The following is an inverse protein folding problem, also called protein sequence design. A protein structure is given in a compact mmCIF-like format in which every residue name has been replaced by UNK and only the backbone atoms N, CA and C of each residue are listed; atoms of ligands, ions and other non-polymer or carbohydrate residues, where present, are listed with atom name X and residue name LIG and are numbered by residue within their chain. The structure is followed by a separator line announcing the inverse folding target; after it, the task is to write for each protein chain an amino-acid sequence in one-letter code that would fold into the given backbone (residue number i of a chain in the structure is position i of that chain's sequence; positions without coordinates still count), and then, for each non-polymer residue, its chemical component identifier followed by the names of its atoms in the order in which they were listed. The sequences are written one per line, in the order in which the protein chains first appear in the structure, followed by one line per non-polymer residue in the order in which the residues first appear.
data_IF_266107303016
#
_entry.id   IF_266107303016
#
_cell.length_a   1.000
_cell.length_b   1.000
_cell.length_c   1.000
_cell.angle_alpha   90.00
_cell.angle_beta   90.00
_cell.angle_gamma   90.00
#
_symmetry.space_group_name_H-M   'P 1'
#
loop_
_entity.id
_entity.type
_entity.pdbx_description
1 polymer ?
#
# COMPACT_ATOMS: atom_id res chain seq x y z
N UNK A 1 33.42 14.27 6.49
CA UNK A 1 32.74 13.32 5.60
C UNK A 1 31.35 13.79 4.95
N UNK A 2 31.99 14.26 3.11
CA UNK A 2 30.91 14.43 2.26
C UNK A 2 31.12 13.24 1.41
N UNK A 3 29.88 12.27 2.52
CA UNK A 3 29.07 11.30 1.13
C UNK A 3 28.00 11.21 1.41
N UNK A 4 27.30 12.31 0.97
CA UNK A 4 25.52 12.17 0.73
C UNK A 4 25.23 13.39 -0.73
N UNK A 5 26.21 13.64 -1.31
CA UNK A 5 25.17 14.36 -2.73
C UNK A 5 25.34 13.42 -4.37
N UNK A 6 26.38 13.06 -4.43
CA UNK A 6 26.41 12.17 -5.79
C UNK A 6 25.14 10.58 -6.15
N UNK A 7 24.72 10.52 -4.67
CA UNK A 7 23.02 9.66 -5.18
C UNK A 7 22.26 10.15 -4.73
N UNK A 8 21.55 11.72 -4.75
CA UNK A 8 20.94 12.44 -4.91
C UNK A 8 20.59 12.89 -6.65
N UNK A 9 21.71 13.29 -7.35
CA UNK A 9 21.41 13.58 -8.78
C UNK A 9 20.72 12.11 -9.77
N UNK A 10 20.67 10.76 -9.17
CA UNK A 10 19.62 9.56 -10.15
C UNK A 10 18.19 9.81 -9.54
N UNK A 11 17.81 10.86 -8.85
CA UNK A 11 16.73 10.77 -8.40
C UNK A 11 15.55 11.50 -9.54
N UNK A 12 14.81 11.57 -9.56
CA UNK A 12 14.05 12.87 -10.17
C UNK A 12 13.78 13.83 -9.82
N UNK A 13 13.53 15.26 -10.17
CA UNK A 13 13.19 16.58 -9.49
C UNK A 13 12.45 16.84 -8.29
N UNK A 14 12.30 16.86 -7.46
CA UNK A 14 11.02 17.68 -6.54
C UNK A 14 9.82 18.13 -7.34
N UNK A 15 9.24 17.11 -8.17
CA UNK A 15 7.92 17.45 -9.15
C UNK A 15 6.99 17.87 -8.24
N UNK A 16 5.91 19.42 -8.19
CA UNK A 16 5.04 19.58 -7.87
C UNK A 16 4.18 19.17 -7.40
N UNK A 17 4.35 17.56 -8.20
CA UNK A 17 2.67 16.64 -7.90
C UNK A 17 3.92 15.27 -8.52
N UNK A 18 3.94 14.25 -6.93
CA UNK A 18 4.29 12.83 -7.93
C UNK A 18 3.34 11.87 -6.88
N UNK A 19 2.80 10.91 -8.03
CA UNK A 19 1.72 9.72 -7.83
C UNK A 19 2.60 8.79 -7.56
N UNK A 20 2.86 7.67 -6.69
CA UNK A 20 2.95 6.57 -6.31
C UNK A 20 1.23 5.70 -6.66
N UNK A 21 1.75 4.90 -7.50
CA UNK A 21 0.47 3.88 -8.12
C UNK A 21 1.00 2.38 -7.36
N UNK A 22 -0.34 1.60 -7.35
CA UNK A 22 0.23 0.06 -6.62
C UNK A 22 0.62 -0.68 -8.13
N UNK A 23 1.75 -1.66 -7.89
CA UNK A 23 2.11 -2.55 -8.48
C UNK A 23 1.67 -4.13 -8.14
N UNK A 24 0.27 -4.66 -8.75
CA UNK A 24 -0.09 -6.21 -7.99
C UNK A 24 -0.40 -7.01 -9.33
N UNK A 25 -0.26 -6.30 -10.63
CA UNK A 25 -0.25 -7.34 -11.89
C UNK A 25 -0.10 -8.67 -11.76
N UNK A 26 1.57 -8.57 -11.31
CA UNK A 26 2.44 -10.23 -11.10
C UNK A 26 1.39 -10.95 -10.36
N UNK A 27 1.55 -10.57 -8.95
CA UNK A 27 0.40 -10.86 -7.92
C UNK A 27 -0.50 -11.72 -8.23
N UNK A 28 -1.42 -10.80 -8.99
CA UNK A 28 -2.69 -10.89 -9.50
C UNK A 28 -2.91 -12.26 -10.34
N UNK A 29 -2.03 -11.97 -11.68
CA UNK A 29 -1.90 -12.97 -12.48
C UNK A 29 -1.44 -14.48 -11.54
N UNK A 30 -0.54 -14.52 -10.81
CA UNK A 30 -0.17 -16.16 -10.06
C UNK A 30 -1.28 -16.28 -9.48
N UNK A 31 -1.95 -15.64 -8.22
CA UNK A 31 -3.10 -15.64 -7.55
C UNK A 31 -4.33 -16.80 -8.62
N UNK A 32 -4.80 -15.87 -9.69
CA UNK A 32 -5.83 -16.31 -10.77
C UNK A 32 -5.27 -17.71 -10.84
N UNK A 33 -3.96 -17.73 -11.55
CA UNK A 33 -3.51 -19.03 -11.86
C UNK A 33 -3.77 -20.35 -10.67
N UNK A 34 -2.93 -19.74 -10.01
CA UNK A 34 -3.11 -21.07 -8.82
C UNK A 34 -4.76 -21.46 -7.95
N UNK A 35 -5.63 -20.68 -8.52
CA UNK A 35 -6.75 -20.12 -8.12
C UNK A 35 -7.29 -21.65 -9.11
N UNK A 36 -7.20 -21.36 -10.58
CA UNK A 36 -7.95 -22.01 -11.46
C UNK A 36 -7.18 -23.45 -11.81
N UNK A 37 -5.94 -23.26 -11.37
CA UNK A 37 -5.24 -24.68 -11.36
C UNK A 37 -5.68 -25.68 -10.37
N UNK A 38 -6.00 -24.93 -8.85
CA UNK A 38 -5.98 -25.65 -7.33
C UNK A 38 -7.87 -26.19 -8.27
N UNK A 39 -8.81 -25.03 -8.43
CA UNK A 39 -10.18 -25.62 -8.90
C UNK A 39 -10.61 -26.54 -10.35
N UNK A 40 -9.74 -26.27 -10.83
CA UNK A 40 -9.71 -27.68 -11.58
C UNK A 40 -8.84 -29.15 -11.21
N UNK A 41 -8.25 -28.77 -10.36
CA UNK A 41 -7.45 -30.34 -9.53
C UNK A 41 -8.89 -30.66 -8.67
N UNK A 42 -9.41 -29.88 -7.89
CA UNK A 42 -10.52 -30.26 -7.36
C UNK A 42 -12.02 -30.67 -7.64
N UNK A 43 -12.06 -30.09 -8.79
CA UNK A 43 -13.13 -30.55 -9.69
C UNK A 43 -12.96 -31.80 -10.08
N UNK A 44 -11.51 -32.15 -10.81
CA UNK A 44 -11.02 -33.28 -11.32
C UNK A 44 -11.34 -34.55 -9.95
N UNK A 45 -10.84 -34.19 -9.11
CA UNK A 45 -10.32 -35.31 -7.72
C UNK A 45 -12.32 -35.24 -7.20
N UNK A 46 -13.09 -34.74 -7.60
CA UNK A 46 -14.81 -34.66 -6.89
C UNK A 46 -15.17 -35.42 -8.40
N UNK A 47 -14.79 -35.33 -9.03
CA UNK A 47 -15.11 -36.53 -10.18
C UNK A 47 -15.00 -37.70 -10.28
N UNK A 48 -14.42 -38.12 -9.31
CA UNK A 48 -13.19 -39.46 -9.47
C UNK A 48 -14.34 -39.85 -9.19
N UNK A 49 -15.11 -40.24 -7.62
CA UNK A 49 -15.89 -41.05 -6.84
C UNK A 49 -17.08 -41.65 -7.75
N UNK A 50 -17.51 -40.95 -8.81
CA UNK A 50 -18.63 -41.28 -9.95
C UNK A 50 -18.21 -42.13 -10.91
N UNK A 51 -16.88 -41.31 -11.40
CA UNK A 51 -15.74 -42.35 -12.51
C UNK A 51 -15.87 -43.74 -11.72
N UNK A 52 -15.64 -44.20 -10.78
CA UNK A 52 -15.82 -45.22 -10.45
C UNK A 52 -15.94 -45.87 -9.41
N UNK A 53 -17.71 -45.18 -9.54
CA UNK A 53 -18.49 -46.05 -9.07
C UNK A 53 -18.40 -46.63 -7.41
N UNK A 54 -17.17 -45.63 -6.76
CA UNK A 54 -17.03 -45.88 -5.40
C UNK A 54 -18.28 -45.77 -4.38
N UNK A 55 -18.46 -46.67 -3.79
CA UNK A 55 -20.00 -46.44 -2.86
C UNK A 55 -19.72 -46.51 -1.38
N UNK A 56 -18.32 -46.67 -1.43
CA UNK A 56 -17.92 -46.34 0.27
C UNK A 56 -16.18 -45.85 -0.05
N UNK A 57 -16.27 -44.69 1.24
CA UNK A 57 -14.65 -43.69 0.97
C UNK A 57 -14.59 -42.77 -0.06
N UNK A 58 -16.24 -42.44 -0.65
CA UNK A 58 -15.95 -40.97 -1.19
C UNK A 58 -15.91 -40.09 -0.79
N UNK A 59 -16.02 -39.60 0.86
CA UNK A 59 -15.40 -38.76 1.40
C UNK A 59 -14.03 -38.36 1.53
N UNK A 60 -13.23 -39.42 1.27
CA UNK A 60 -11.78 -39.45 1.19
C UNK A 60 -11.64 -38.26 0.06
N UNK A 61 -12.41 -38.49 -0.86
CA UNK A 61 -11.87 -37.42 -2.14
C UNK A 61 -12.60 -35.90 -2.02
N UNK A 62 -14.39 -36.51 -1.76
CA UNK A 62 -15.06 -34.98 -1.70
C UNK A 62 -14.15 -34.02 -0.36
N UNK A 63 -13.75 -34.18 0.45
CA UNK A 63 -13.04 -33.01 1.44
C UNK A 63 -11.92 -32.81 1.28
N UNK A 64 -10.77 -33.09 0.37
CA UNK A 64 -10.01 -32.22 0.00
C UNK A 64 -10.12 -31.89 -1.17
N UNK A 65 -11.21 -32.34 -2.85
CA UNK A 65 -11.62 -31.55 -3.40
C UNK A 65 -12.89 -30.43 -2.88
N UNK A 66 -13.19 -30.32 -1.77
CA UNK A 66 -13.84 -29.38 -1.48
C UNK A 66 -12.87 -28.21 -0.90
N UNK A 67 -11.97 -28.94 -0.20
CA UNK A 67 -11.04 -27.43 -0.04
C UNK A 67 -10.14 -27.00 -0.93
N UNK A 68 -9.99 -27.83 -2.10
CA UNK A 68 -9.87 -27.53 -2.93
C UNK A 68 -10.13 -26.48 -4.00
N UNK A 69 -11.43 -26.60 -3.84
CA UNK A 69 -12.37 -25.83 -4.93
C UNK A 69 -12.52 -24.38 -3.67
N UNK A 70 -12.93 -24.42 -2.59
CA UNK A 70 -12.98 -23.30 -1.84
C UNK A 70 -11.85 -22.48 -1.98
N UNK A 71 -10.50 -23.28 -1.38
CA UNK A 71 -9.20 -22.42 -1.67
C UNK A 71 -8.73 -21.72 -3.15
N UNK A 72 -9.28 -22.56 -4.14
CA UNK A 72 -9.51 -22.09 -5.77
C UNK A 72 -10.33 -20.63 -5.76
N UNK A 73 -11.66 -21.09 -5.42
CA UNK A 73 -12.16 -19.71 -5.49
C UNK A 73 -11.27 -18.31 -4.77
N UNK A 74 -11.31 -18.51 -3.36
CA UNK A 74 -10.59 -17.36 -2.48
C UNK A 74 -9.08 -16.82 -3.16
N UNK A 75 -8.34 -17.65 -3.75
CA UNK A 75 -7.11 -17.71 -5.38
C UNK A 75 -7.51 -16.60 -6.09
N UNK A 76 -8.42 -16.85 -6.59
CA UNK A 76 -9.51 -16.25 -7.62
C UNK A 76 -9.80 -15.02 -7.53
N UNK A 77 -10.77 -14.90 -6.19
CA UNK A 77 -10.96 -13.82 -5.89
C UNK A 77 -10.22 -12.84 -5.67
N UNK A 78 -9.35 -12.80 -4.59
CA UNK A 78 -7.87 -12.61 -4.18
C UNK A 78 -7.33 -11.62 -5.19
N UNK A 79 -7.18 -12.84 -6.10
CA UNK A 79 -6.21 -12.50 -8.02
C UNK A 79 -7.29 -11.30 -8.70
N UNK A 80 -8.47 -11.38 -8.66
CA UNK A 80 -9.38 -10.13 -9.19
C UNK A 80 -9.13 -9.27 -8.47
N UNK A 81 -9.31 -9.39 -7.27
CA UNK A 81 -9.15 -7.67 -6.24
C UNK A 81 -7.56 -6.90 -6.47
N UNK A 82 -6.78 -8.01 -6.01
CA UNK A 82 -5.60 -7.36 -6.77
C UNK A 82 -5.16 -6.81 -7.96
N UNK A 83 -5.80 -7.28 -8.95
CA UNK A 83 -6.33 -7.06 -10.24
C UNK A 83 -6.38 -5.39 -10.41
N UNK A 84 -7.40 -5.18 -9.89
CA UNK A 84 -8.49 -3.98 -9.60
C UNK A 84 -7.68 -3.31 -9.15
N UNK A 85 -7.01 -3.62 -7.42
CA UNK A 85 -5.54 -2.73 -6.93
C UNK A 85 -5.05 -1.93 -8.57
N UNK A 86 -4.50 -2.76 -8.91
CA UNK A 86 -3.46 -2.12 -10.01
C UNK A 86 -3.62 -1.08 -10.58
N UNK A 87 -2.64 -0.02 -10.36
CA UNK A 87 -2.91 1.42 -11.11
C UNK A 87 -3.42 2.21 -10.81
N UNK A 88 -4.17 1.53 -9.13
CA UNK A 88 -4.78 2.83 -8.26
C UNK A 88 -3.18 3.43 -7.69
N UNK A 89 -3.92 4.78 -7.39
CA UNK A 89 -3.15 5.88 -6.78
C UNK A 89 -3.10 5.84 -5.64
N UNK A 90 -1.91 5.05 -4.38
CA UNK A 90 -1.79 4.58 -3.21
C UNK A 90 -1.43 5.90 -2.64
N UNK A 91 -0.27 6.96 -3.16
CA UNK A 91 0.04 7.70 -2.09
C UNK A 91 0.28 9.23 -3.24
N UNK A 92 -0.40 10.34 -3.15
CA UNK A 92 -0.18 10.99 -3.73
C UNK A 92 0.65 12.20 -2.71
N UNK A 93 2.15 12.40 -3.47
CA UNK A 93 3.35 13.39 -2.32
C UNK A 93 3.03 14.61 -3.41
N UNK A 94 3.14 16.03 -2.47
CA UNK A 94 3.68 17.51 -3.22
C UNK A 94 4.33 17.65 -2.63
N UNK A 95 5.37 19.36 -2.29
CA UNK A 95 5.95 19.46 -1.40
C UNK A 95 5.60 19.66 -0.04
N UNK A 96 4.21 20.25 -0.06
CA UNK A 96 3.74 20.67 1.12
C UNK A 96 2.29 19.58 1.59
N UNK A 97 2.14 18.91 0.81
CA UNK A 97 1.54 17.65 1.55
C UNK A 97 1.04 16.36 1.04
N UNK A 98 0.69 15.69 1.70
CA UNK A 98 0.16 14.10 1.64
C UNK A 98 -0.77 14.26 1.53
N UNK A 99 -1.33 13.02 0.42
CA UNK A 99 -2.52 12.22 0.56
C UNK A 99 -2.77 10.60 0.01
N UNK A 100 -3.18 10.01 0.86
CA UNK A 100 -3.53 8.77 0.83
C UNK A 100 -4.99 8.60 0.37
N UNK A 101 -4.63 7.05 -0.42
CA UNK A 101 -6.15 6.97 -1.42
C UNK A 101 -7.48 6.98 -0.75
N UNK A 102 -7.41 6.83 0.96
CA UNK A 102 -8.47 6.80 2.07
C UNK A 102 -8.76 7.46 2.96
N UNK A 103 -7.62 8.64 2.69
CA UNK A 103 -7.67 9.52 3.71
C UNK A 103 -7.67 11.35 3.28
N UNK A 104 -7.96 11.89 3.96
CA UNK A 104 -7.76 13.33 3.49
C UNK A 104 -6.62 13.86 3.15
N UNK A 105 -6.19 14.76 2.37
CA UNK A 105 -4.41 15.14 2.46
C UNK A 105 -4.65 16.13 3.05
N UNK A 106 -3.14 15.78 3.88
CA UNK A 106 -2.56 16.58 4.84
C UNK A 106 -1.22 17.49 5.18
N UNK A 107 -0.95 18.10 6.11
CA UNK A 107 0.28 18.07 5.62
C UNK A 107 1.24 17.83 5.61
N UNK A 108 2.70 17.94 4.89
CA UNK A 108 3.85 16.95 4.49
C UNK A 108 4.76 16.80 6.17
N UNK A 109 4.30 18.36 6.68
CA UNK A 109 5.40 17.98 7.99
C UNK A 109 4.91 17.47 9.17
N UNK A 110 3.74 17.15 8.90
CA UNK A 110 2.61 16.00 9.99
C UNK A 110 3.59 14.70 10.24
N UNK A 111 4.34 14.55 9.05
CA UNK A 111 5.46 12.86 9.19
C UNK A 111 7.04 13.56 9.34
N UNK A 112 7.42 12.56 10.39
CA UNK A 112 9.02 12.53 11.00
C UNK A 112 9.92 11.86 9.97
N UNK A 113 8.90 11.03 10.09
CA UNK A 113 10.49 9.77 9.01
C UNK A 113 9.31 8.59 9.12
N UNK A 114 10.38 8.02 8.12
CA UNK A 114 9.08 7.07 7.15
C UNK A 114 10.48 5.53 7.26
N UNK A 115 9.55 4.79 8.34
CA UNK A 115 10.13 3.05 8.08
C UNK A 115 9.33 2.10 6.96
N UNK A 116 10.58 1.73 6.00
CA UNK A 116 10.05 0.83 5.07
C UNK A 116 10.51 -0.71 5.19
N UNK A 117 9.41 -1.87 5.75
CA UNK A 117 9.34 -3.28 5.59
C UNK A 117 8.55 -4.10 4.79
N UNK A 118 9.90 -4.88 3.88
CA UNK A 118 9.56 -5.45 3.27
C UNK A 118 9.06 -7.34 4.02
N UNK A 119 8.01 -7.12 4.08
CA UNK A 119 7.67 -8.42 4.57
C UNK A 119 6.65 -9.42 3.03
N UNK A 120 5.71 -10.12 3.45
CA UNK A 120 4.83 -10.29 2.98
C UNK A 120 3.97 -9.52 1.99
N UNK A 121 3.95 -7.98 2.31
CA UNK A 121 3.55 -7.20 1.59
C UNK A 121 4.85 -5.66 1.73
N UNK A 122 5.08 -4.91 1.21
CA UNK A 122 5.59 -3.85 0.91
C UNK A 122 4.42 -2.90 1.51
N UNK A 123 5.52 -2.79 3.26
CA UNK A 123 4.49 -2.10 4.16
C UNK A 123 5.81 -0.55 4.50
N UNK A 124 4.42 0.70 4.37
CA UNK A 124 5.66 1.88 4.47
C UNK A 124 4.40 2.59 5.62
N UNK A 125 5.34 2.60 6.81
CA UNK A 125 5.44 3.19 7.99
C UNK A 125 5.49 4.56 8.48
N UNK A 126 4.77 5.83 7.91
CA UNK A 126 4.95 7.20 8.73
C UNK A 126 4.81 7.31 10.00
N UNK A 127 6.06 7.91 10.60
CA UNK A 127 5.71 8.68 12.22
C UNK A 127 5.50 9.88 11.77
N UNK A 128 4.09 10.08 12.46
CA UNK A 128 3.62 11.35 12.76
C UNK A 128 4.61 12.53 13.40
N UNK A 129 5.11 13.53 13.45
CA UNK A 129 5.67 14.46 14.49
C UNK A 129 4.84 14.57 15.92
N UNK A 130 5.23 14.91 17.09
CA UNK A 130 5.25 14.92 18.13
C UNK A 130 4.06 15.12 18.56
N UNK A 131 3.57 16.33 17.92
CA UNK A 131 2.25 17.41 18.40
C UNK A 131 0.94 16.96 17.19
N UNK A 132 1.80 16.26 15.79
CA UNK A 132 0.49 16.41 15.46
C UNK A 132 -0.19 14.02 15.84
N UNK A 133 -1.34 14.22 14.89
CA UNK A 133 -2.05 13.41 14.80
C UNK A 133 -2.24 12.80 13.20
N UNK A 134 -2.30 10.94 13.05
CA UNK A 134 -3.11 10.87 11.93
C UNK A 134 -4.29 11.45 11.24
N UNK A 135 -4.38 11.19 10.15
CA UNK A 135 -5.31 11.61 9.72
C UNK A 135 -6.57 10.50 9.80
N UNK A 136 -7.82 11.00 9.75
CA UNK A 136 -8.94 10.07 9.55
C UNK A 136 -9.41 9.27 8.19
N UNK A 137 -9.03 8.24 8.83
CA UNK A 137 -8.94 7.43 7.58
C UNK A 137 -10.79 6.70 7.58
N UNK A 138 -11.04 6.52 6.42
CA UNK A 138 -12.13 6.11 6.15
C UNK A 138 -12.41 4.95 6.46
N UNK A 139 -12.86 4.54 7.56
CA UNK A 139 -12.58 3.35 8.31
C UNK A 139 -14.40 2.50 7.41
N UNK A 140 -13.78 1.78 6.46
CA UNK A 140 -14.57 0.42 5.83
C UNK A 140 -14.40 -0.82 7.47
N UNK A 141 -15.78 -1.54 7.20
CA UNK A 141 -15.82 -2.42 8.13
C UNK A 141 -15.37 -3.10 7.89
N UNK A 142 -14.73 -3.88 9.36
CA UNK A 142 -13.64 -5.04 9.22
C UNK A 142 -13.47 -5.97 7.84
N UNK A 143 -14.69 -6.30 7.12
CA UNK A 143 -14.86 -7.12 6.11
C UNK A 143 -15.90 -6.28 4.64
N UNK A 144 -15.01 -5.34 4.37
CA UNK A 144 -15.63 -5.15 3.11
C UNK A 144 -14.32 -5.85 1.96
N UNK A 145 -14.92 -6.31 1.29
CA UNK A 145 -13.86 -6.66 -0.18
C UNK A 145 -13.20 -5.57 -0.75
N UNK A 146 -13.80 -4.55 -1.16
CA UNK A 146 -13.71 -3.63 -1.46
C UNK A 146 -11.96 -2.77 -0.97
N UNK A 147 -12.34 -3.05 0.13
CA UNK A 147 -10.38 -2.92 0.95
C UNK A 147 -9.71 -3.60 0.09
N UNK A 148 -9.93 -4.95 -0.02
CA UNK A 148 -8.75 -5.16 -0.83
C UNK A 148 -8.11 -5.00 -2.25
N UNK A 149 -10.05 -4.11 -2.81
CA UNK A 149 -9.67 -3.59 -4.27
C UNK A 149 -8.57 -2.29 -4.19
N UNK A 150 -8.55 -1.56 -2.91
CA UNK A 150 -7.75 -0.58 -3.11
C UNK A 150 -6.40 -0.69 -1.83
N UNK A 151 -5.83 0.57 -2.66
CA UNK A 151 -4.28 0.91 -1.33
C UNK A 151 -4.99 1.36 -0.28
N UNK A 152 -4.75 0.54 1.31
CA UNK A 152 -5.45 1.05 1.92
C UNK A 152 -4.08 1.57 3.18
N UNK A 153 -4.37 3.05 4.11
CA UNK A 153 -3.30 3.31 4.53
C UNK A 153 -4.41 3.13 5.46
N UNK A 154 -3.79 3.16 7.21
CA UNK A 154 -4.24 2.99 8.46
C UNK A 154 -3.37 3.30 9.39
N UNK A 155 -4.12 4.57 10.67
CA UNK A 155 -3.63 4.71 11.76
C UNK A 155 -3.07 3.31 12.59
N UNK A 156 -2.16 3.16 12.84
CA UNK A 156 -1.44 2.48 14.05
C UNK A 156 -0.51 3.08 15.43
N UNK A 157 -0.46 2.21 16.09
CA UNK A 157 0.13 2.94 17.69
C UNK A 157 -0.49 3.92 17.92
N UNK A 158 -2.11 3.96 18.40
CA UNK A 158 -3.00 5.10 18.94
C UNK A 158 -2.65 6.48 17.78
N UNK A 159 -2.30 6.49 16.79
CA UNK A 159 -2.79 7.40 15.51
C UNK A 159 -1.27 8.17 15.47
N UNK A 160 -0.25 7.72 16.49
CA UNK A 160 1.22 8.35 16.61
C UNK A 160 2.02 7.99 14.72
N UNK A 161 1.37 6.75 14.44
CA UNK A 161 1.95 6.12 13.02
C UNK A 161 0.82 6.04 11.99
N UNK A 162 1.12 5.52 10.75
CA UNK A 162 0.40 5.96 9.76
C UNK A 162 0.77 4.58 9.03
N UNK A 163 0.03 3.03 8.71
CA UNK A 163 0.99 2.09 7.99
C UNK A 163 0.17 2.17 6.60
N UNK A 164 0.85 2.15 5.31
CA UNK A 164 0.32 1.76 4.04
C UNK A 164 1.27 0.37 3.51
N UNK A 165 0.08 -0.62 3.10
CA UNK A 165 0.25 -1.51 2.61
C UNK A 165 0.10 -1.66 0.97
N UNK A 166 0.97 -2.24 0.45
CA UNK A 166 1.35 -2.23 -0.63
C UNK A 166 1.77 -3.48 -1.36
N UNK A 167 1.13 -4.11 -2.34
CA UNK A 167 2.17 -5.21 -3.42
C UNK A 167 3.17 -4.55 -4.01
N UNK A 168 3.79 -3.03 -4.35
CA UNK A 168 4.66 -2.50 -5.14
C UNK A 168 4.60 -1.19 -5.46
N UNK A 169 5.00 -0.26 -5.95
CA UNK A 169 5.01 1.00 -5.93
C UNK A 169 5.64 1.18 -7.30
N UNK A 170 4.80 1.47 -8.55
CA UNK A 170 5.01 2.45 -9.43
C UNK A 170 5.21 3.90 -9.61
N UNK A 171 6.41 4.61 -9.81
CA UNK A 171 6.49 6.04 -10.41
C UNK A 171 6.33 6.44 -11.70
N UNK A 172 5.28 6.94 -12.43
CA UNK A 172 4.84 7.26 -14.21
C UNK A 172 4.92 5.85 -14.76
N UNK A 173 4.72 5.08 -13.98
CA UNK A 173 4.23 3.61 -14.86
C UNK A 173 5.40 2.59 -14.53
N UNK A 174 6.57 3.34 -13.80
CA UNK A 174 7.99 2.93 -13.97
C UNK A 174 7.86 1.75 -12.44
N UNK A 175 8.09 0.72 -12.34
CA UNK A 175 8.09 0.07 -10.69
C UNK A 175 9.44 0.18 -10.14
N UNK A 176 9.49 1.21 -8.58
CA UNK A 176 10.19 1.36 -8.40
C UNK A 176 10.70 0.75 -7.10
N UNK A 177 12.34 0.82 -6.82
CA UNK A 177 13.14 0.17 -6.19
C UNK A 177 12.66 0.65 -4.72
N UNK A 178 12.64 -0.44 -3.54
CA UNK A 178 12.55 0.12 -2.42
C UNK A 178 13.73 1.40 -1.64
N UNK A 179 14.57 1.51 -2.12
CA UNK A 179 15.41 1.98 -1.79
C UNK A 179 15.01 3.88 -2.15
N UNK A 180 14.78 3.46 -3.60
CA UNK A 180 14.65 4.53 -4.55
C UNK A 180 13.52 5.21 -3.72
N UNK A 181 12.43 4.66 -3.44
CA UNK A 181 10.75 5.48 -2.71
C UNK A 181 11.56 5.77 -1.69
N UNK A 182 12.18 5.22 -0.58
CA UNK A 182 12.64 5.66 0.36
C UNK A 182 13.19 6.68 0.70
N UNK A 183 13.95 7.19 -0.16
CA UNK A 183 15.14 8.43 -0.25
C UNK A 183 13.81 9.68 -0.99
N UNK A 184 13.23 9.00 -1.94
CA UNK A 184 12.29 10.18 -2.74
C UNK A 184 11.24 10.48 -1.69
N UNK A 185 10.71 9.69 -1.25
CA UNK A 185 10.03 10.09 0.01
C UNK A 185 10.22 10.63 1.22
N UNK A 186 11.73 10.86 1.83
CA UNK A 186 12.40 11.25 2.45
C UNK A 186 12.76 12.45 1.73
N UNK A 187 12.76 12.68 0.93
CA UNK A 187 13.25 14.46 -0.29
C UNK A 187 11.81 15.04 0.33
N UNK A 188 11.16 14.38 -0.17
CA UNK A 188 9.03 15.23 -0.27
C UNK A 188 8.85 16.13 1.57
N UNK A 189 9.31 14.67 2.60
CA UNK A 189 9.16 15.04 3.96
C UNK A 189 10.13 16.47 4.49
N UNK A 190 11.14 16.41 3.70
CA UNK A 190 12.18 17.33 4.38
C UNK A 190 12.01 18.52 3.62
N UNK A 191 11.68 18.73 2.41
CA UNK A 191 11.14 19.39 1.63
C UNK A 191 10.29 20.42 2.58
N UNK A 192 8.68 19.72 2.90
CA UNK A 192 8.06 20.13 3.66
C UNK A 192 8.28 20.32 5.11
N UNK A 193 9.19 20.07 5.55
CA UNK A 193 9.73 20.73 7.37
C UNK A 193 10.48 22.10 6.48
N UNK A 194 11.55 22.42 5.62
CA UNK A 194 11.95 23.29 5.33
C UNK A 194 10.74 24.53 5.09
N UNK A 195 10.11 24.12 4.73
CA UNK A 195 8.91 25.09 3.80
C UNK A 195 8.22 25.63 4.92
N UNK A 196 7.59 24.67 6.21
CA UNK A 196 7.22 25.25 7.61
C UNK A 196 8.57 26.07 8.20
N UNK A 197 9.40 25.35 8.23
CA UNK A 197 10.69 26.34 9.05
C UNK A 197 10.56 28.11 8.64
N UNK A 198 10.86 27.98 6.81
CA UNK A 198 10.53 29.33 6.45
C UNK A 198 9.37 29.90 6.33
N UNK A 199 8.29 29.53 6.94
CA UNK A 199 6.77 29.94 7.30
C UNK A 199 7.58 30.96 8.51
N UNK A 200 7.91 29.70 9.25
CA UNK A 200 7.78 30.41 10.47
C UNK A 200 9.01 31.42 10.85
N UNK A 201 10.22 31.90 10.01
CA UNK A 201 10.97 32.80 9.75
C UNK A 201 10.13 34.10 8.90
N UNK A 202 9.32 33.88 7.78
CA UNK A 202 8.99 34.71 7.54
C UNK A 202 7.64 35.57 8.15
N UNK A 203 6.87 34.94 9.79
CA UNK A 203 6.56 35.57 10.36
C UNK A 203 7.26 36.25 11.59
N UNK A 204 8.07 37.08 11.38
CA UNK A 204 8.35 38.45 12.46
C UNK A 204 7.63 39.40 12.63
N UNK A 205 6.35 39.33 13.31
CA UNK A 205 6.22 41.17 13.85
C UNK A 205 4.95 41.30 13.16
N UNK A 206 3.40 40.72 14.01
CA UNK A 206 2.31 40.83 14.43
C UNK A 206 1.89 40.79 15.73
N UNK A 207 2.98 41.49 16.10
CA UNK A 207 2.88 41.51 18.06
C UNK A 207 4.00 42.85 18.06
N UNK A 208 3.66 44.44 17.91
CA UNK A 208 4.39 45.33 17.84
C UNK A 208 3.57 47.00 17.41
N UNK A 209 2.82 46.70 17.50
CA UNK A 209 2.00 48.53 17.29
C UNK A 209 0.71 48.46 17.93
N UNK A 210 0.04 48.90 19.23
CA UNK A 210 -1.15 49.09 19.32
C UNK A 210 -1.69 49.24 21.39
N UNK A 211 -1.38 50.68 21.09
CA UNK A 211 -1.83 51.16 22.63
C UNK A 211 -0.96 50.74 24.01
#
# INVERSE_FOLDING_TARGET
MQETDETLDELPPLEARCEIREVSRGTACVALLAGLVAGATGLWLASLPHAWRLASGQWLFWLPAALLLGGGLYACLAGVFLYRRHGQVALTLTPESIAFANAPQVPMYTFQSLEIERGRWLELTFATTFDCTAPSFDNHARFDPRAFARPEARAVAGGKRVKLALCGAALNGQKMELELLARLIYRYILAGHRQRALQHHRAPGSDGSGA
#
